data_IF_216970305692
#
_entry.id   IF_216970305692
#
_cell.length_a   1.000
_cell.length_b   1.000
_cell.length_c   1.000
_cell.angle_alpha   90.00
_cell.angle_beta   90.00
_cell.angle_gamma   90.00
#
_symmetry.space_group_name_H-M   'P 1'
#
loop_
_entity.id
_entity.type
_entity.pdbx_description
1 polymer ?
#
# COMPACT_ATOMS: atom_id res chain seq x y z
N UNK A 1 -22.05 -66.35 33.81
CA UNK A 1 -22.01 -64.61 34.37
C UNK A 1 -20.72 -64.34 34.62
N UNK A 2 -19.48 -64.03 33.03
CA UNK A 2 -18.35 -63.22 33.70
C UNK A 2 -18.55 -62.55 32.26
N UNK A 3 -18.44 -61.22 32.78
CA UNK A 3 -17.11 -60.12 31.94
C UNK A 3 -17.46 -59.86 30.60
N UNK A 4 -18.46 -59.06 30.45
CA UNK A 4 -17.93 -58.02 29.40
C UNK A 4 -16.76 -57.58 28.92
N UNK A 5 -15.82 -57.98 28.01
CA UNK A 5 -15.00 -57.33 27.92
C UNK A 5 -14.98 -55.67 26.89
N UNK A 6 -14.62 -54.61 28.27
CA UNK A 6 -14.75 -53.36 27.43
C UNK A 6 -13.57 -53.14 26.68
N UNK A 7 -14.29 -52.31 25.43
CA UNK A 7 -13.34 -51.28 24.82
C UNK A 7 -12.31 -50.62 25.49
N UNK A 8 -11.51 -50.65 24.16
CA UNK A 8 -10.91 -49.57 23.37
C UNK A 8 -10.04 -49.44 22.43
N UNK A 9 -10.16 -49.44 20.90
CA UNK A 9 -9.29 -49.11 20.24
C UNK A 9 -8.93 -47.91 20.33
N UNK A 10 -6.81 -48.53 20.18
CA UNK A 10 -6.10 -47.34 20.00
C UNK A 10 -6.16 -46.30 19.31
N UNK A 11 -6.71 -45.01 20.09
CA UNK A 11 -7.03 -43.79 19.64
C UNK A 11 -5.46 -43.04 19.03
N UNK A 12 -5.27 -43.13 17.51
CA UNK A 12 -3.52 -42.80 17.23
C UNK A 12 -3.99 -41.23 17.21
N UNK A 13 -3.29 -40.99 17.99
CA UNK A 13 -2.43 -39.58 18.58
C UNK A 13 -2.05 -39.33 17.22
N UNK A 14 -2.60 -38.65 16.37
CA UNK A 14 -2.35 -37.67 15.12
C UNK A 14 -0.96 -36.87 15.61
N UNK A 15 0.41 -37.02 15.68
CA UNK A 15 1.64 -36.47 16.24
C UNK A 15 0.99 -34.85 15.83
N UNK A 16 1.19 -34.22 16.34
CA UNK A 16 0.74 -32.55 16.85
C UNK A 16 1.88 -32.13 16.23
N UNK A 17 2.26 -31.54 14.94
CA UNK A 17 2.85 -31.22 14.34
C UNK A 17 4.10 -29.99 14.93
N UNK A 18 5.23 -30.23 15.14
CA UNK A 18 5.92 -29.34 16.16
C UNK A 18 5.76 -27.75 14.99
N UNK A 19 5.14 -27.35 15.77
CA UNK A 19 5.29 -25.80 14.79
C UNK A 19 7.21 -25.34 14.84
N UNK A 20 7.15 -24.98 13.77
CA UNK A 20 9.19 -24.76 13.79
C UNK A 20 8.80 -23.22 13.90
N UNK A 21 7.68 -22.91 13.86
CA UNK A 21 8.05 -20.86 13.09
C UNK A 21 7.65 -20.15 13.70
N UNK A 22 7.57 -19.32 14.68
CA UNK A 22 6.67 -17.73 15.27
C UNK A 22 6.78 -16.69 14.64
N UNK A 23 5.81 -16.64 14.13
CA UNK A 23 5.19 -15.26 13.53
C UNK A 23 5.25 -14.38 14.94
N UNK A 24 6.34 -12.91 14.53
CA UNK A 24 6.45 -12.11 15.64
C UNK A 24 5.95 -10.71 15.13
N UNK A 25 5.60 -10.51 14.19
CA UNK A 25 4.88 -9.01 13.68
C UNK A 25 5.35 -8.68 12.19
N UNK A 26 4.66 -7.79 11.68
CA UNK A 26 4.70 -6.94 10.32
C UNK A 26 5.82 -5.70 10.54
N UNK A 27 7.34 -5.52 9.63
CA UNK A 27 8.07 -4.68 10.15
C UNK A 27 8.11 -3.87 9.27
N UNK A 28 7.45 -4.26 7.99
CA UNK A 28 6.78 -3.16 6.56
C UNK A 28 6.13 -3.38 5.89
N UNK A 29 5.41 -2.81 5.44
CA UNK A 29 4.36 -3.14 4.40
C UNK A 29 4.36 -1.75 3.50
N UNK A 30 3.66 -2.53 2.28
CA UNK A 30 3.11 -1.33 1.20
C UNK A 30 1.90 -1.28 1.16
N UNK A 31 1.60 0.03 1.05
CA UNK A 31 -0.06 0.44 1.14
C UNK A 31 -0.27 0.84 -0.61
N UNK A 32 -1.70 0.95 -1.21
CA UNK A 32 -2.01 1.51 -2.06
C UNK A 32 -2.65 3.20 -1.54
N UNK A 33 -2.21 3.92 -1.91
CA UNK A 33 -3.57 5.34 -1.60
C UNK A 33 -3.22 6.27 -2.93
N UNK A 34 -4.79 6.83 -2.29
CA UNK A 34 -5.06 7.69 -3.62
C UNK A 34 -6.02 8.87 -2.86
N UNK A 35 -6.03 10.02 -3.55
CA UNK A 35 -6.71 11.02 -3.39
C UNK A 35 -8.55 10.95 -3.95
N UNK A 36 -8.90 9.47 -3.89
CA UNK A 36 -10.35 9.51 -4.73
C UNK A 36 -11.53 10.18 -3.57
N UNK A 37 -11.21 10.11 -2.33
CA UNK A 37 -12.10 10.98 -1.35
C UNK A 37 -11.58 12.36 -1.57
N UNK A 38 -11.51 12.91 -2.36
CA UNK A 38 -11.56 14.33 -2.63
C UNK A 38 -12.48 14.33 -3.79
N UNK A 39 -13.35 14.81 -3.72
CA UNK A 39 -14.55 15.06 -4.56
C UNK A 39 -14.04 16.46 -5.62
N UNK A 40 -13.65 17.80 -4.73
CA UNK A 40 -12.51 18.93 -5.81
C UNK A 40 -11.62 18.65 -6.64
N UNK A 41 -10.58 17.00 -6.55
CA UNK A 41 -9.51 16.86 -6.84
C UNK A 41 -9.64 17.16 -8.48
N UNK A 42 -8.89 17.74 -9.28
CA UNK A 42 -8.09 18.09 -10.36
C UNK A 42 -7.88 17.04 -11.06
N UNK A 43 -6.57 16.39 -10.12
CA UNK A 43 -5.75 14.91 -10.71
C UNK A 43 -5.97 14.24 -9.58
N UNK A 44 -6.51 12.88 -10.12
CA UNK A 44 -6.03 11.56 -9.61
C UNK A 44 -4.92 11.12 -9.76
N UNK A 45 -4.48 10.82 -8.06
CA UNK A 45 -2.82 10.81 -7.95
C UNK A 45 -3.18 9.48 -6.86
N UNK A 46 -2.90 8.31 -7.44
CA UNK A 46 -1.92 7.13 -6.67
C UNK A 46 -0.83 6.56 -6.48
N UNK A 47 -0.64 6.29 -5.22
CA UNK A 47 0.62 5.50 -5.06
C UNK A 47 0.88 4.58 -4.07
N UNK A 48 2.21 3.91 -4.28
CA UNK A 48 2.28 2.88 -3.03
C UNK A 48 3.13 3.02 -1.82
N UNK A 49 2.83 3.59 -0.77
CA UNK A 49 3.01 3.87 0.38
C UNK A 49 4.00 2.78 1.15
N UNK A 50 4.84 3.14 1.47
CA UNK A 50 6.05 2.46 2.14
C UNK A 50 5.82 2.47 3.81
N UNK A 51 5.10 1.46 4.53
CA UNK A 51 4.69 1.96 5.87
C UNK A 51 5.54 1.14 6.55
N UNK A 52 6.55 1.62 7.67
CA UNK A 52 6.82 0.39 8.71
C UNK A 52 6.36 0.53 10.19
N UNK A 53 6.80 -0.37 10.70
CA UNK A 53 6.23 -0.47 12.44
C UNK A 53 7.02 0.82 13.15
N UNK A 54 6.56 1.85 13.80
CA UNK A 54 7.49 2.45 14.40
C UNK A 54 7.66 3.77 13.73
N UNK A 55 7.60 3.83 12.56
CA UNK A 55 8.36 4.54 11.69
C UNK A 55 6.85 6.13 10.88
N UNK A 56 5.99 5.08 10.54
CA UNK A 56 4.45 5.48 10.19
C UNK A 56 5.38 5.45 8.25
N UNK A 57 4.98 6.76 7.44
CA UNK A 57 4.95 6.35 6.05
C UNK A 57 6.25 6.99 5.83
N UNK A 58 7.65 5.90 5.17
CA UNK A 58 8.61 5.85 4.67
C UNK A 58 8.86 7.07 3.30
N UNK A 59 7.88 6.38 2.50
CA UNK A 59 8.09 7.09 1.25
C UNK A 59 6.61 6.66 0.78
N UNK A 60 7.00 6.83 -1.05
CA UNK A 60 5.96 6.60 -2.00
C UNK A 60 6.97 5.61 -3.07
N UNK A 61 7.12 4.47 -3.25
CA UNK A 61 7.83 3.52 -4.05
C UNK A 61 7.83 3.66 -5.47
N UNK A 62 5.96 3.77 -5.71
CA UNK A 62 5.97 4.18 -7.14
C UNK A 62 4.77 5.29 -7.14
N UNK A 63 3.96 6.31 -7.54
CA UNK A 63 3.03 6.89 -7.96
C UNK A 63 2.82 7.75 -9.31
N UNK A 64 1.81 7.86 -9.93
CA UNK A 64 1.12 7.80 -10.65
C UNK A 64 0.14 9.08 -10.89
N UNK A 65 0.39 9.95 -11.97
CA UNK A 65 -0.75 11.26 -12.09
C UNK A 65 -1.32 11.27 -13.24
N UNK A 66 -2.73 11.23 -12.95
CA UNK A 66 -4.05 11.12 -13.98
C UNK A 66 -4.50 12.20 -14.27
N UNK A 67 -5.30 12.97 -14.89
CA UNK A 67 -6.32 13.90 -15.26
C UNK A 67 -7.45 13.16 -14.59
N UNK A 68 -8.46 14.35 -13.40
CA UNK A 68 -9.51 13.66 -13.32
C UNK A 68 -10.62 13.03 -14.04
N UNK A 69 -11.13 11.37 -13.78
CA UNK A 69 -11.95 10.90 -14.58
C UNK A 69 -11.30 10.25 -15.79
N UNK A 70 -9.83 10.23 -15.97
CA UNK A 70 -9.14 9.92 -17.11
C UNK A 70 -9.23 8.02 -16.58
N UNK A 71 -9.55 7.22 -17.56
CA UNK A 71 -9.53 5.66 -17.60
C UNK A 71 -8.22 5.31 -16.91
N UNK A 72 -8.48 4.02 -16.52
CA UNK A 72 -7.48 2.97 -15.95
C UNK A 72 -6.07 2.63 -16.87
N UNK A 73 -6.62 2.82 -18.38
CA UNK A 73 -5.93 2.26 -19.24
C UNK A 73 -4.80 2.91 -19.55
N UNK A 74 -4.21 3.85 -18.81
CA UNK A 74 -2.94 4.47 -18.55
C UNK A 74 -3.37 5.36 -20.08
N UNK A 75 -4.12 5.59 -20.64
CA UNK A 75 -4.05 6.51 -21.91
C UNK A 75 -4.01 7.89 -21.08
N UNK A 76 -4.56 7.67 -19.98
CA UNK A 76 -4.36 9.75 -19.32
C UNK A 76 -3.63 9.89 -18.41
N UNK A 77 -2.57 9.17 -18.06
CA UNK A 77 -1.14 9.12 -17.51
C UNK A 77 -0.60 10.42 -17.47
N UNK A 78 -0.50 11.89 -16.76
CA UNK A 78 0.48 12.77 -17.68
C UNK A 78 1.98 12.86 -16.60
N UNK A 79 2.07 12.66 -15.88
CA UNK A 79 3.29 12.31 -14.86
C UNK A 79 3.37 11.00 -13.47
N UNK A 80 4.50 10.46 -13.57
CA UNK A 80 4.90 9.14 -12.48
C UNK A 80 5.72 10.00 -11.41
N UNK A 81 5.80 9.70 -10.04
CA UNK A 81 6.52 9.97 -9.22
C UNK A 81 6.87 8.97 -8.34
N UNK A 82 8.32 9.48 -7.53
CA UNK A 82 8.34 8.41 -6.07
C UNK A 82 8.95 9.55 -5.45
N UNK A 83 8.80 9.33 -3.92
CA UNK A 83 9.52 10.17 -3.04
C UNK A 83 9.78 9.49 -1.65
N UNK A 84 11.30 9.93 -1.20
CA UNK A 84 11.96 9.15 -0.41
C UNK A 84 12.74 10.07 1.36
N UNK A 85 12.49 9.81 1.89
CA UNK A 85 13.10 10.30 2.80
C UNK A 85 12.40 11.88 3.17
N UNK A 86 12.41 13.24 3.72
CA UNK A 86 11.97 13.65 3.83
C UNK A 86 11.56 15.28 2.63
N UNK A 87 12.36 15.31 2.11
CA UNK A 87 12.46 16.36 0.46
C UNK A 87 12.86 15.68 -0.68
N UNK A 88 13.05 14.24 -0.86
CA UNK A 88 12.91 13.72 -1.65
C UNK A 88 11.97 12.99 -2.67
N UNK A 89 11.72 14.01 -3.85
CA UNK A 89 10.98 13.87 -4.67
C UNK A 89 11.22 13.76 -6.13
N UNK A 90 11.30 12.97 -6.29
CA UNK A 90 11.54 12.30 -8.36
C UNK A 90 10.35 12.58 -8.97
N UNK A 91 10.14 13.75 -10.50
CA UNK A 91 8.65 13.24 -10.71
C UNK A 91 9.29 13.24 -12.23
N UNK A 92 8.23 12.56 -13.22
CA UNK A 92 8.92 12.45 -14.51
C UNK A 92 7.29 13.04 -15.36
N UNK A 93 6.98 13.82 -16.04
CA UNK A 93 6.00 14.17 -17.21
C UNK A 93 6.13 13.36 -18.52
N UNK A 94 5.27 12.58 -18.60
CA UNK A 94 4.82 11.86 -19.85
C UNK A 94 3.98 12.94 -20.79
N UNK A 95 2.90 13.84 -20.41
CA UNK A 95 2.40 14.71 -21.34
C UNK A 95 3.04 16.26 -21.19
N UNK A 96 3.02 16.83 -22.08
CA UNK A 96 3.77 18.31 -22.19
C UNK A 96 2.43 19.54 -22.19
N UNK A 97 1.42 18.96 -22.76
CA UNK A 97 0.31 20.05 -23.27
C UNK A 97 -0.77 20.58 -22.62
N UNK A 98 -1.07 20.39 -21.28
CA UNK A 98 -2.04 20.59 -20.89
C UNK A 98 -1.95 21.04 -19.28
N UNK A 99 -1.24 20.72 -18.56
CA UNK A 99 -0.88 21.16 -16.74
C UNK A 99 0.34 21.21 -16.71
N UNK A 100 0.70 22.39 -15.80
CA UNK A 100 1.73 22.75 -15.95
C UNK A 100 2.57 21.56 -14.94
N UNK A 101 4.23 21.36 -14.95
CA UNK A 101 4.71 20.43 -14.06
C UNK A 101 4.68 21.13 -12.55
N UNK A 102 4.63 22.59 -12.37
CA UNK A 102 4.15 23.06 -11.23
C UNK A 102 3.12 23.00 -10.62
N UNK A 103 2.00 22.83 -11.47
CA UNK A 103 1.02 22.42 -11.17
C UNK A 103 0.83 20.96 -10.16
N UNK A 104 1.34 19.94 -11.06
CA UNK A 104 1.57 19.03 -10.86
C UNK A 104 2.38 18.19 -9.65
N UNK A 105 3.66 18.62 -9.23
CA UNK A 105 4.44 18.97 -8.38
C UNK A 105 3.91 19.40 -6.99
N UNK A 106 2.82 20.36 -7.05
CA UNK A 106 2.57 20.94 -6.01
C UNK A 106 1.09 19.84 -5.45
N UNK A 107 0.41 19.30 -6.73
CA UNK A 107 -0.36 18.55 -6.00
C UNK A 107 0.12 17.52 -5.27
N UNK A 108 1.24 16.53 -6.08
CA UNK A 108 1.87 16.06 -5.62
C UNK A 108 2.67 16.00 -4.54
N UNK A 109 3.36 17.09 -3.88
CA UNK A 109 3.55 17.69 -2.56
C UNK A 109 2.39 17.73 -1.45
N UNK A 110 1.35 18.19 -2.18
CA UNK A 110 0.17 18.00 -1.08
C UNK A 110 -0.81 16.96 -0.75
N UNK A 111 -0.40 15.93 -1.60
CA UNK A 111 -0.75 14.64 -1.49
C UNK A 111 0.14 13.68 -0.85
N UNK A 112 1.30 14.17 -0.98
CA UNK A 112 2.17 13.15 0.07
C UNK A 112 2.17 13.39 1.64
N UNK A 113 2.18 15.12 1.72
CA UNK A 113 1.97 15.47 2.86
C UNK A 113 0.65 15.13 4.01
N UNK A 114 -0.46 14.92 2.85
CA UNK A 114 -1.57 14.14 3.80
C UNK A 114 -1.69 12.44 3.56
N UNK A 115 -0.88 11.97 3.16
CA UNK A 115 -0.34 10.72 3.15
C UNK A 115 0.20 10.33 4.53
N UNK A 116 1.44 11.01 4.87
CA UNK A 116 2.24 11.11 5.73
C UNK A 116 1.41 11.70 7.23
N UNK A 117 0.36 12.05 6.99
CA UNK A 117 -0.41 12.37 8.43
C UNK A 117 -1.43 11.01 8.47
N UNK A 118 -1.70 10.02 7.73
CA UNK A 118 -2.57 9.13 8.08
C UNK A 118 -1.63 7.89 9.43
N UNK A 119 -2.68 7.34 9.87
CA UNK A 119 -2.38 6.17 10.44
C UNK A 119 -2.59 5.13 9.52
N UNK A 120 -1.57 4.33 9.36
CA UNK A 120 -1.51 2.93 9.05
C UNK A 120 -2.11 1.53 9.71
#
# INVERSE_FOLDING_TARGET
>A
MSKELENQEPVQAQGAEVEKIVARGVVSARIVVDNSGDAERTLDIEGVAVVSTGAGVEGIEQGRVRRAGAGEDGTGEIASFNCWGTNGMNMSMNDAAVVSAAEVAAAISDFVVEVRKKQF
#
